data_IF_964870608903
#
_entry.id   IF_964870608903
#
_cell.length_a   1.000
_cell.length_b   1.000
_cell.length_c   1.000
_cell.angle_alpha   90.00
_cell.angle_beta   90.00
_cell.angle_gamma   90.00
#
_symmetry.space_group_name_H-M   'P 1'
#
loop_
_entity.id
_entity.type
_entity.pdbx_description
1 polymer ?
#
# COMPACT_ATOMS: atom_id res chain seq x y z
N UNK A 1 -5.49 -1.33 6.46
CA UNK A 1 -5.72 -3.13 6.15
C UNK A 1 -4.96 -4.03 5.75
N UNK A 2 -4.80 -4.69 6.19
CA UNK A 2 -3.06 -5.58 6.49
C UNK A 2 -3.61 -6.65 5.27
N UNK A 3 -2.83 -7.16 4.11
CA UNK A 3 -3.47 -8.16 3.13
C UNK A 3 -1.98 -8.76 2.94
N UNK A 4 -2.16 -10.58 2.87
CA UNK A 4 -1.32 -11.29 2.98
C UNK A 4 -1.00 -12.09 1.60
N UNK A 5 0.16 -12.43 1.35
CA UNK A 5 0.57 -13.11 0.10
C UNK A 5 1.89 -13.74 0.05
N UNK A 6 2.22 -14.98 -0.72
CA UNK A 6 3.33 -15.54 -0.56
C UNK A 6 3.58 -15.49 -1.73
N UNK A 7 4.93 -14.97 -1.86
CA UNK A 7 6.15 -14.59 -3.25
C UNK A 7 6.60 -16.10 -3.46
N UNK A 8 6.71 -16.16 -5.16
CA UNK A 8 7.10 -17.51 -5.26
C UNK A 8 8.98 -17.59 -4.81
N UNK A 9 9.00 -18.77 -4.78
CA UNK A 9 10.77 -18.75 -3.96
C UNK A 9 12.13 -17.80 -5.09
N UNK A 10 11.44 -18.09 -6.83
CA UNK A 10 12.33 -17.36 -7.44
C UNK A 10 11.25 -16.13 -7.93
N UNK A 11 12.09 -15.22 -8.43
CA UNK A 11 11.80 -13.64 -8.84
C UNK A 11 12.65 -13.17 -9.60
N UNK A 12 12.15 -13.47 -11.21
CA UNK A 12 13.15 -13.40 -11.79
C UNK A 12 12.95 -11.64 -12.16
N UNK A 13 11.78 -11.15 -11.85
CA UNK A 13 11.84 -9.67 -12.08
C UNK A 13 10.61 -9.20 -11.43
N UNK A 14 11.58 -8.64 -9.96
CA UNK A 14 11.09 -7.95 -9.11
C UNK A 14 9.90 -6.64 -8.98
N UNK A 15 10.33 -5.77 -10.45
CA UNK A 15 9.50 -4.71 -10.72
C UNK A 15 8.04 -5.46 -11.32
N UNK A 16 8.20 -6.78 -11.80
CA UNK A 16 6.80 -6.62 -12.90
C UNK A 16 5.82 -7.73 -11.46
N UNK A 17 6.62 -8.53 -10.40
CA UNK A 17 6.12 -9.31 -9.48
C UNK A 17 5.55 -8.22 -8.83
N UNK A 18 6.11 -6.94 -8.75
CA UNK A 18 5.60 -6.23 -7.56
C UNK A 18 4.51 -5.27 -8.23
N UNK A 19 3.82 -5.08 -9.35
CA UNK A 19 2.83 -4.84 -10.13
C UNK A 19 1.79 -5.73 -10.59
N UNK A 20 2.30 -7.14 -10.18
CA UNK A 20 1.27 -8.34 -10.39
C UNK A 20 0.48 -8.18 -8.99
N UNK A 21 1.15 -7.75 -7.47
CA UNK A 21 0.91 -7.98 -6.54
C UNK A 21 -0.42 -6.64 -6.25
N UNK A 22 -0.24 -5.34 -6.80
CA UNK A 22 -0.21 -4.59 -6.94
C UNK A 22 -1.66 -4.19 -7.55
N UNK A 23 -1.84 -4.60 -8.55
CA UNK A 23 -2.82 -4.78 -9.57
C UNK A 23 -4.14 -5.85 -8.88
N UNK A 24 -4.04 -6.90 -7.86
CA UNK A 24 -4.56 -7.46 -7.28
C UNK A 24 -5.31 -6.88 -5.82
N UNK A 25 -4.31 -5.97 -5.68
CA UNK A 25 -4.53 -5.17 -4.88
C UNK A 25 -5.40 -3.79 -5.24
N UNK A 26 -5.26 -3.06 -6.15
CA UNK A 26 -6.02 -2.62 -6.85
C UNK A 26 -7.83 -3.48 -7.18
N UNK A 27 -7.46 -3.97 -7.77
CA UNK A 27 -8.52 -5.05 -7.88
C UNK A 27 -9.79 -4.98 -6.49
N UNK A 28 -9.32 -5.27 -5.62
CA UNK A 28 -9.75 -5.84 -4.57
C UNK A 28 -10.41 -4.90 -3.66
N UNK A 29 -9.76 -3.80 -3.76
CA UNK A 29 -9.14 -2.47 -3.18
C UNK A 29 -10.27 -0.95 -3.64
N UNK A 30 -10.35 -1.25 -4.90
CA UNK A 30 -10.70 0.00 -6.03
C UNK A 30 -10.24 1.13 -5.16
N UNK A 31 -8.62 0.97 -5.67
CA UNK A 31 -7.63 2.11 -5.80
C UNK A 31 -7.54 3.31 -6.82
N UNK A 32 -7.87 2.78 -8.08
CA UNK A 32 -7.99 3.73 -9.07
C UNK A 32 -6.30 3.20 -9.62
N UNK A 33 -6.41 4.58 -10.55
CA UNK A 33 -4.76 4.59 -10.90
C UNK A 33 -3.67 4.54 -10.34
N UNK A 34 -2.65 3.96 -10.23
CA UNK A 34 -1.30 3.35 -9.85
C UNK A 34 -0.26 5.22 -10.09
N UNK A 35 -0.59 5.89 -9.58
CA UNK A 35 0.58 7.43 -9.42
C UNK A 35 1.80 7.37 -9.75
N UNK A 36 2.62 7.11 -8.61
CA UNK A 36 4.00 6.22 -8.30
C UNK A 36 3.82 5.03 -7.64
N UNK A 37 5.07 4.80 -8.25
CA UNK A 37 5.93 3.42 -7.57
C UNK A 37 7.58 3.57 -6.60
N UNK A 38 7.69 3.34 -5.91
CA UNK A 38 8.74 3.24 -5.24
C UNK A 38 9.33 1.84 -4.63
N UNK A 39 10.23 1.16 -5.13
CA UNK A 39 10.70 0.23 -4.62
C UNK A 39 12.42 -0.02 -4.12
N UNK A 40 12.54 -0.66 -3.22
CA UNK A 40 14.29 -1.03 -2.94
C UNK A 40 14.47 -1.94 -2.06
N UNK A 41 15.67 -2.54 -2.10
CA UNK A 41 15.98 -3.43 -1.53
C UNK A 41 16.37 -3.24 0.13
N UNK A 42 16.24 -3.97 1.05
CA UNK A 42 16.99 -3.63 2.11
C UNK A 42 17.61 -5.45 2.90
N UNK A 43 18.76 -5.56 3.12
CA UNK A 43 19.16 -6.47 3.10
C UNK A 43 18.50 -7.17 2.55
N UNK A 44 17.81 -8.83 2.74
CA UNK A 44 17.09 -9.75 2.14
C UNK A 44 15.23 -9.14 1.88
N UNK A 45 14.84 -8.48 2.60
CA UNK A 45 13.39 -7.69 2.14
C UNK A 45 13.54 -7.14 1.12
N UNK A 46 12.35 -7.11 0.57
CA UNK A 46 11.78 -6.18 -0.68
C UNK A 46 10.45 -5.35 -0.32
N UNK A 47 11.13 -4.17 -0.72
CA UNK A 47 10.16 -3.21 0.31
C UNK A 47 9.56 -2.17 -1.03
N UNK A 48 8.19 -2.09 -0.74
CA UNK A 48 7.87 -1.27 -2.20
C UNK A 48 6.53 0.00 -1.23
N UNK A 49 6.15 0.72 -2.26
CA UNK A 49 5.61 2.03 -1.75
C UNK A 49 4.81 2.31 -3.07
N UNK A 50 3.50 2.20 -3.53
CA UNK A 50 2.53 2.22 -4.05
C UNK A 50 1.85 3.53 -3.81
N UNK A 51 1.74 4.49 -4.52
CA UNK A 51 0.28 5.72 -4.43
C UNK A 51 -0.37 5.44 -5.70
N UNK A 52 -1.94 5.27 -5.30
CA UNK A 52 -2.88 5.31 -6.09
C UNK A 52 -3.77 6.76 -5.76
N UNK A 53 -4.86 6.85 -6.71
CA UNK A 53 -5.73 7.66 -6.49
C UNK A 53 -6.73 8.24 -5.16
N UNK A 54 -7.04 6.62 -5.13
CA UNK A 54 -8.08 6.80 -3.67
C UNK A 54 -6.98 5.58 -2.33
N UNK A 55 -5.50 5.79 -2.37
CA UNK A 55 -4.92 5.27 -1.42
C UNK A 55 -3.88 4.69 -1.29
N UNK A 56 -3.29 4.21 -0.75
CA UNK A 56 -1.17 4.50 -0.71
C UNK A 56 -1.22 2.51 -0.18
N UNK A 57 -0.44 1.98 -0.98
CA UNK A 57 0.05 0.14 -0.33
C UNK A 57 1.63 0.89 0.13
N UNK A 58 1.84 0.10 0.90
CA UNK A 58 3.26 -0.11 1.68
C UNK A 58 3.60 -1.40 1.79
N UNK A 59 4.55 -2.15 0.96
CA UNK A 59 4.43 -4.15 1.25
C UNK A 59 5.71 -3.58 1.26
N UNK A 60 6.22 -5.18 1.95
CA UNK A 60 7.25 -6.24 2.04
C UNK A 60 6.91 -7.35 1.79
N UNK A 61 8.37 -7.76 1.54
CA UNK A 61 8.65 -9.43 1.17
C UNK A 61 9.66 -9.47 1.27
N UNK A 62 9.29 -11.48 1.43
CA UNK A 62 11.05 -11.95 1.39
C UNK A 62 10.35 -13.16 0.40
N UNK A 63 11.36 -13.61 -0.84
CA UNK A 63 10.68 -14.54 -1.78
C UNK A 63 10.83 -16.00 -1.10
N UNK A 64 9.77 -16.58 -0.89
CA UNK A 64 9.37 -17.88 -0.35
C UNK A 64 8.97 -17.96 0.76
N UNK A 65 8.93 -16.76 1.39
CA UNK A 65 8.39 -16.18 2.58
C UNK A 65 6.85 -15.84 2.17
N UNK A 66 6.50 -15.31 3.59
CA UNK A 66 5.24 -14.75 3.61
C UNK A 66 5.46 -13.03 3.66
N UNK A 67 4.65 -12.31 2.84
CA UNK A 67 4.77 -10.60 1.98
C UNK A 67 3.44 -10.53 3.00
N UNK A 68 3.40 -8.97 3.28
CA UNK A 68 2.90 -8.07 3.62
C UNK A 68 2.39 -6.99 2.89
N UNK A 69 1.18 -6.88 2.50
CA UNK A 69 0.86 -5.15 2.20
C UNK A 69 -0.19 -4.54 3.01
N UNK A 70 0.27 -3.36 3.62
CA UNK A 70 -0.84 -2.60 4.35
C UNK A 70 -1.54 -1.51 3.40
N UNK A 71 -2.63 -1.73 2.91
CA UNK A 71 -3.35 -0.86 2.26
C UNK A 71 -4.18 0.07 3.51
N UNK A 72 -3.82 1.42 2.58
CA UNK A 72 -4.64 2.64 3.46
C UNK A 72 -5.35 3.87 2.65
N UNK A 73 -6.54 3.78 2.93
CA UNK A 73 -7.50 4.09 1.44
C UNK A 73 -7.73 5.32 2.26
N UNK A 74 -8.21 6.19 1.59
CA UNK A 74 -8.47 7.68 1.93
C UNK A 74 -9.98 7.57 2.13
N UNK A 75 -10.24 7.48 3.01
CA UNK A 75 -11.83 7.53 3.23
C UNK A 75 -12.49 8.67 2.75
N UNK A 76 -13.60 8.62 2.58
CA UNK A 76 -14.51 10.01 2.72
C UNK A 76 -14.72 9.65 4.15
N UNK A 77 -14.39 10.24 4.79
CA UNK A 77 -14.62 10.15 6.63
C UNK A 77 -14.15 11.46 7.49
N UNK A 78 -13.94 12.07 7.84
CA UNK A 78 -15.25 12.98 8.48
C UNK A 78 -14.40 13.95 9.61
N UNK A 79 -15.01 15.00 9.47
CA UNK A 79 -14.80 16.04 10.49
C UNK A 79 -14.15 15.71 11.54
N UNK A 80 -13.13 15.55 12.19
CA UNK A 80 -13.17 16.00 13.68
C UNK A 80 -13.48 17.20 14.25
N UNK A 81 -14.53 17.69 14.21
CA UNK A 81 -14.99 18.30 15.69
C UNK A 81 -14.62 18.33 16.55
N UNK A 82 -13.58 19.51 16.88
CA UNK A 82 -13.40 19.57 18.48
C UNK A 82 -12.26 21.08 18.29
N UNK A 83 -12.39 21.82 19.02
CA UNK A 83 -13.81 22.05 19.99
C UNK A 83 -13.60 23.84 19.74
N UNK A 84 -15.02 24.85 19.99
CA UNK A 84 -15.24 25.87 20.04
C UNK A 84 -14.28 26.59 21.08
N UNK A 85 -13.69 27.99 20.79
CA UNK A 85 -13.81 29.17 21.24
C UNK A 85 -14.23 29.53 20.91
N UNK A 86 -15.44 30.43 20.97
CA UNK A 86 -16.23 31.63 21.13
C UNK A 86 -15.48 32.34 21.84
N UNK A 87 -14.94 33.47 22.09
CA UNK A 87 -14.19 34.32 22.37
C UNK A 87 -15.46 35.57 22.39
N UNK A 88 -16.16 35.83 23.27
CA UNK A 88 -17.38 36.76 23.59
C UNK A 88 -16.30 37.80 23.82
N UNK A 89 -16.75 38.64 22.90
CA UNK A 89 -16.58 40.46 23.10
C UNK A 89 -15.91 41.15 24.18
#
# INVERSE_FOLDING_TARGET
>A
MLYLFSPPKRIDDEENYIFTVLDRLNERFKLGQLLRLSYWVEEDKRLFVAVFERGRVEGEFRPGEVGYARVIRRGRGGGRRRRGRGVPK
#
